data_IF_803565432687
#
_entry.id   IF_803565432687
#
_cell.length_a   1.000
_cell.length_b   1.000
_cell.length_c   1.000
_cell.angle_alpha   90.00
_cell.angle_beta   90.00
_cell.angle_gamma   90.00
#
_symmetry.space_group_name_H-M   'P 1'
#
loop_
_entity.id
_entity.type
_entity.pdbx_description
1 polymer ?
#
# COMPACT_ATOMS: atom_id res chain seq x y z
N UNK A 1 10.46 -5.59 14.58
CA UNK A 1 10.27 -6.85 14.03
C UNK A 1 9.14 -7.77 14.53
N UNK A 2 8.95 -7.64 15.47
CA UNK A 2 7.52 -8.73 16.85
C UNK A 2 6.08 -8.59 15.94
N UNK A 3 6.15 -7.58 15.23
CA UNK A 3 4.48 -7.72 14.49
C UNK A 3 4.54 -8.89 13.23
N UNK A 4 5.41 -8.54 12.46
CA UNK A 4 5.84 -9.36 10.97
C UNK A 4 5.52 -10.61 11.84
N UNK A 5 6.32 -11.49 13.36
CA UNK A 5 6.42 -12.86 13.31
C UNK A 5 5.35 -13.22 14.36
N UNK A 6 4.04 -12.31 14.68
CA UNK A 6 2.93 -12.32 15.90
C UNK A 6 2.04 -12.64 14.10
N UNK A 7 2.20 -12.06 13.31
CA UNK A 7 0.84 -11.90 11.65
C UNK A 7 1.79 -13.18 10.86
N UNK A 8 2.46 -13.80 11.35
CA UNK A 8 3.43 -15.06 10.33
C UNK A 8 3.64 -14.25 8.89
N UNK A 9 3.94 -13.33 9.00
CA UNK A 9 4.15 -12.52 7.51
C UNK A 9 5.79 -13.18 7.28
N UNK A 10 6.95 -13.49 8.10
CA UNK A 10 8.23 -13.52 7.88
C UNK A 10 7.52 -15.14 6.94
N UNK A 11 7.26 -16.00 7.32
CA UNK A 11 6.52 -17.23 7.19
C UNK A 11 5.91 -17.44 6.04
N UNK A 12 5.47 -16.76 5.94
CA UNK A 12 4.34 -16.62 4.39
C UNK A 12 4.80 -15.91 2.90
N UNK A 13 5.98 -14.62 3.43
CA UNK A 13 6.50 -14.12 1.98
C UNK A 13 7.97 -14.08 2.42
N UNK A 14 8.82 -14.88 3.26
CA UNK A 14 9.66 -14.65 3.29
C UNK A 14 10.54 -12.87 4.23
N UNK A 15 11.74 -13.12 4.87
CA UNK A 15 12.04 -12.03 5.43
C UNK A 15 12.71 -10.45 4.18
N UNK A 16 13.38 -11.33 3.47
CA UNK A 16 13.50 -10.61 2.32
C UNK A 16 12.60 -9.75 1.46
N UNK A 17 11.52 -10.50 1.33
CA UNK A 17 11.00 -9.52 0.29
C UNK A 17 10.47 -8.58 1.24
N UNK A 18 9.93 -8.95 2.54
CA UNK A 18 8.75 -8.24 3.70
C UNK A 18 10.17 -6.35 3.77
N UNK A 19 11.30 -6.75 3.65
CA UNK A 19 12.43 -5.66 4.02
C UNK A 19 12.36 -5.08 2.46
N UNK A 20 12.53 -5.80 1.43
CA UNK A 20 12.47 -4.88 0.59
C UNK A 20 10.88 -3.81 0.26
N UNK A 21 9.99 -4.42 0.73
CA UNK A 21 8.88 -4.08 0.63
C UNK A 21 8.58 -2.14 1.22
N UNK A 22 8.98 -2.50 2.81
CA UNK A 22 9.33 -1.72 3.30
C UNK A 22 10.16 -0.63 3.16
N UNK A 23 11.57 -1.04 2.50
CA UNK A 23 12.54 0.19 1.96
C UNK A 23 11.66 0.89 0.92
N UNK A 24 11.03 0.35 -0.04
CA UNK A 24 10.30 0.64 -1.01
C UNK A 24 9.31 1.64 -0.56
N UNK A 25 8.58 1.37 0.11
CA UNK A 25 7.27 2.31 0.41
C UNK A 25 7.78 3.08 1.47
N UNK A 26 9.05 3.29 1.81
CA UNK A 26 9.54 4.26 2.10
C UNK A 26 10.49 5.44 1.83
N UNK A 27 10.43 4.69 0.14
CA UNK A 27 11.25 5.56 -0.78
C UNK A 27 10.35 6.41 -1.32
N UNK A 28 8.84 5.74 -1.59
CA UNK A 28 7.83 6.05 -2.12
C UNK A 28 7.23 7.14 -1.22
N UNK A 29 7.99 7.81 0.12
CA UNK A 29 7.35 8.85 0.73
C UNK A 29 5.63 8.01 1.53
N UNK A 30 5.67 6.61 1.71
CA UNK A 30 4.36 6.02 2.51
C UNK A 30 4.39 6.27 3.88
N UNK A 31 5.66 6.33 5.16
CA UNK A 31 6.13 6.41 5.81
C UNK A 31 6.59 7.85 6.53
N UNK A 32 5.59 7.98 7.66
CA UNK A 32 6.29 9.18 8.32
C UNK A 32 7.63 9.10 8.88
N UNK A 33 8.32 8.25 9.28
CA UNK A 33 9.24 8.28 10.51
C UNK A 33 9.18 6.61 10.37
N UNK A 34 10.54 5.85 9.48
CA UNK A 34 11.01 4.70 9.84
C UNK A 34 12.46 4.79 9.86
N UNK A 35 12.36 3.61 11.42
CA UNK A 35 14.12 3.85 12.41
C UNK A 35 14.61 2.56 11.57
N UNK A 36 15.93 2.38 10.96
CA UNK A 36 16.14 1.13 10.46
C UNK A 36 17.63 0.44 11.79
N UNK A 37 17.46 -0.54 11.96
CA UNK A 37 19.24 -0.57 12.68
C UNK A 37 18.99 -2.48 12.66
N UNK A 38 20.21 -2.35 11.92
CA UNK A 38 20.73 -3.52 11.00
C UNK A 38 19.74 -4.34 10.73
N UNK A 39 19.28 -5.25 10.92
CA UNK A 39 18.01 -6.07 10.69
C UNK A 39 16.91 -5.67 10.66
N UNK A 40 16.59 -4.70 11.83
CA UNK A 40 15.19 -4.60 11.46
C UNK A 40 14.73 -3.29 11.40
N UNK A 41 13.77 -3.11 11.50
CA UNK A 41 12.50 -1.48 10.91
C UNK A 41 11.70 -1.56 12.00
N UNK A 42 11.51 -0.24 12.38
CA UNK A 42 10.01 0.67 13.22
C UNK A 42 9.81 1.39 12.45
N UNK A 43 8.56 1.00 11.62
CA UNK A 43 7.40 1.73 11.38
C UNK A 43 6.48 2.59 12.21
N UNK A 44 7.15 3.87 12.62
CA UNK A 44 6.62 4.62 13.80
C UNK A 44 4.77 4.99 13.01
N UNK A 45 4.72 5.22 11.62
CA UNK A 45 3.51 6.33 11.45
C UNK A 45 3.73 6.21 9.58
N UNK A 46 2.18 6.21 9.22
CA UNK A 46 2.43 6.42 8.05
C UNK A 46 2.40 7.94 7.81
N UNK A 47 2.82 8.67 6.35
CA UNK A 47 2.55 10.01 6.07
C UNK A 47 1.09 10.21 5.49
N UNK A 48 0.59 11.21 5.58
CA UNK A 48 -0.61 11.54 4.86
C UNK A 48 -0.97 10.90 3.48
N UNK A 49 0.27 11.01 3.00
CA UNK A 49 0.03 9.49 1.51
C UNK A 49 -0.17 8.64 1.65
N UNK A 50 0.41 7.80 2.70
CA UNK A 50 0.36 6.81 3.27
C UNK A 50 -0.80 6.25 3.60
N UNK A 51 -1.48 7.20 4.85
CA UNK A 51 -2.87 7.25 4.73
C UNK A 51 -3.36 7.52 3.63
N UNK A 52 -3.48 8.29 2.62
CA UNK A 52 -4.07 8.20 1.47
C UNK A 52 -4.12 7.19 0.56
N UNK A 53 -3.88 6.60 0.31
CA UNK A 53 -3.43 5.48 -0.56
C UNK A 53 -4.29 4.28 0.04
N UNK A 54 -3.54 4.17 1.72
CA UNK A 54 -4.64 2.78 2.39
C UNK A 54 -5.94 2.79 2.66
N UNK A 55 -5.85 4.10 2.68
CA UNK A 55 -7.59 4.20 2.75
C UNK A 55 -8.59 4.15 1.25
N UNK A 56 -7.86 4.54 0.34
CA UNK A 56 -8.21 4.47 -0.71
C UNK A 56 -8.83 2.82 -1.41
N UNK A 57 -7.75 2.11 -0.73
CA UNK A 57 -7.97 0.56 -0.80
C UNK A 57 -8.52 -0.66 -0.11
N UNK A 58 -8.48 0.34 1.20
CA UNK A 58 -9.10 -0.54 2.81
C UNK A 58 -10.69 -1.08 2.35
N UNK A 59 -11.59 -0.92 1.44
CA UNK A 59 -12.68 -1.31 1.36
C UNK A 59 -12.33 -2.40 0.09
N UNK A 60 -13.05 -3.81 0.04
CA UNK A 60 -12.73 -4.84 -0.72
C UNK A 60 -13.07 -4.45 -2.34
N UNK A 61 -14.71 -3.81 -2.42
CA UNK A 61 -14.37 -4.07 -3.12
C UNK A 61 -13.50 -2.44 -4.32
N UNK A 62 -13.35 -1.55 -3.95
CA UNK A 62 -12.21 -0.43 -4.54
C UNK A 62 -10.75 -1.33 -4.43
N UNK A 63 -10.25 -2.03 -3.81
CA UNK A 63 -8.92 -2.97 -3.78
C UNK A 63 -9.32 -3.75 -5.25
N UNK A 64 -10.31 -4.74 -5.05
CA UNK A 64 -10.35 -5.66 -6.40
C UNK A 64 -10.62 -5.02 -7.72
N UNK A 65 -11.57 -3.49 -7.40
CA UNK A 65 -11.20 -2.61 -8.66
C UNK A 65 -10.11 -2.05 -9.26
N UNK A 66 -9.37 -1.85 -8.36
CA UNK A 66 -7.85 -1.33 -8.37
C UNK A 66 -7.12 -2.49 -8.74
N UNK A 67 -7.08 -3.51 -8.69
CA UNK A 67 -6.62 -4.53 -8.95
C UNK A 67 -6.96 -5.16 -10.67
N UNK A 68 -8.02 -5.10 -10.68
CA UNK A 68 -8.58 -5.11 -12.17
C UNK A 68 -8.01 -4.59 -13.49
N UNK A 69 -7.63 -3.37 -12.63
CA UNK A 69 -8.01 -2.22 -13.44
C UNK A 69 -6.15 -2.17 -13.88
N UNK A 70 -5.37 -2.58 -12.87
CA UNK A 70 -3.47 -2.75 -12.70
C UNK A 70 -3.60 -3.90 -13.63
N UNK A 71 -4.24 -4.92 -13.69
CA UNK A 71 -4.63 -6.14 -14.65
C UNK A 71 -4.61 -5.67 -15.95
N UNK A 72 -6.01 -5.02 -16.20
CA UNK A 72 -5.92 -4.55 -17.71
C UNK A 72 -5.16 -4.00 -18.49
N UNK A 73 -4.00 -2.91 -17.74
CA UNK A 73 -3.03 -1.70 -18.15
C UNK A 73 -1.66 -3.10 -17.93
N UNK A 74 -1.16 -3.99 -17.60
CA UNK A 74 -0.36 -4.34 -17.38
C UNK A 74 0.71 -3.63 -16.17
N UNK A 75 0.23 -2.90 -15.11
CA UNK A 75 0.99 -1.80 -14.51
C UNK A 75 1.02 -1.76 -12.96
N UNK A 76 1.48 -2.92 -12.67
CA UNK A 76 1.56 -2.78 -10.63
C UNK A 76 2.49 -2.40 -10.12
N UNK A 77 3.51 -1.09 -10.35
CA UNK A 77 3.72 -0.38 -9.93
C UNK A 77 3.43 -0.01 -8.84
N UNK A 78 3.93 0.92 -7.81
CA UNK A 78 3.27 1.79 -6.43
C UNK A 78 2.68 2.69 -6.72
N UNK A 79 3.05 3.41 -7.50
CA UNK A 79 2.74 5.04 -8.29
C UNK A 79 1.24 4.39 -9.22
N UNK A 80 1.40 3.36 -10.11
CA UNK A 80 0.37 3.08 -10.85
C UNK A 80 -1.03 2.34 -9.82
N UNK A 81 -0.68 2.02 -8.95
CA UNK A 81 -1.52 1.54 -7.97
C UNK A 81 -2.29 2.45 -7.09
N UNK A 82 -1.13 3.38 -6.56
CA UNK A 82 -2.07 4.56 -6.27
C UNK A 82 -2.37 5.10 -7.12
N UNK A 83 -2.26 5.81 -8.28
CA UNK A 83 -3.07 6.61 -9.30
C UNK A 83 -4.37 5.83 -9.92
N UNK A 84 -4.50 4.54 -9.76
CA UNK A 84 -5.44 3.52 -10.35
C UNK A 84 -6.79 3.59 -8.70
N UNK A 85 -5.86 3.79 -7.78
CA UNK A 85 -6.99 3.34 -6.38
C UNK A 85 -7.63 5.27 -6.15
N UNK A 86 -7.05 6.22 -6.47
CA UNK A 86 -7.43 7.54 -6.58
C UNK A 86 -8.90 7.55 -7.41
N UNK A 87 -8.21 7.17 -8.20
CA UNK A 87 -8.98 6.73 -9.76
C UNK A 87 -10.36 5.80 -9.45
N UNK A 88 -10.55 4.85 -8.59
CA UNK A 88 -11.31 4.26 -8.29
C UNK A 88 -12.08 4.65 -7.12
N UNK A 89 -11.60 5.68 -6.20
CA UNK A 89 -12.43 6.13 -5.28
C UNK A 89 -13.32 7.69 -6.20
N UNK A 90 -12.44 8.18 -7.12
CA UNK A 90 -13.25 9.76 -7.58
C UNK A 90 -14.31 8.68 -8.59
N UNK A 91 -14.00 7.56 -9.09
CA UNK A 91 -15.15 6.54 -9.93
C UNK A 91 -16.63 6.44 -9.12
N UNK A 92 -16.27 6.32 -7.90
CA UNK A 92 -17.01 6.02 -6.92
C UNK A 92 -17.93 7.02 -6.02
N UNK A 93 -17.15 7.99 -5.82
CA UNK A 93 -17.49 9.54 -5.27
C UNK A 93 -18.51 10.68 -6.92
N UNK A 94 -18.42 9.98 -7.88
CA UNK A 94 -19.12 10.78 -9.15
C UNK A 94 -20.53 9.28 -8.69
N UNK A 95 -20.40 8.38 -8.93
CA UNK A 95 -21.68 7.68 -9.04
C UNK A 95 -22.49 7.98 -7.99
N UNK A 96 -21.77 7.71 -6.92
CA UNK A 96 -22.76 8.31 -5.59
C UNK A 96 -23.26 9.42 -5.58
N UNK A 97 -22.94 10.51 -6.36
CA UNK A 97 -23.46 11.72 -6.08
C UNK A 97 -24.35 12.06 -7.90
N UNK A 98 -23.99 10.69 -8.36
CA UNK A 98 -24.97 11.01 -9.97
C UNK A 98 -24.65 12.25 -10.94
N UNK A 99 -23.17 12.08 -10.78
CA UNK A 99 -22.03 13.25 -11.57
C UNK A 99 -21.18 12.31 -12.55
#
# INVERSE_FOLDING_TARGET
MSDFESDKLIEKYGLERLLYHVRYCNEAGLFSDLDSYEDEFDIKDLSPSGHSFLSNIRKDANWEQTKNVAQKIGSFSLDALKNIASGVTTAAINHHLGL
#
